data_IF_042128852934
#
_entry.id   IF_042128852934
#
_cell.length_a   1.000
_cell.length_b   1.000
_cell.length_c   1.000
_cell.angle_alpha   90.00
_cell.angle_beta   90.00
_cell.angle_gamma   90.00
#
_symmetry.space_group_name_H-M   'P 1'
#
loop_
_entity.id
_entity.type
_entity.pdbx_description
1 polymer ?
#
# COMPACT_ATOMS: atom_id res chain seq x y z
N UNK A 1 13.14 -28.60 -65.28
CA UNK A 1 12.12 -28.34 -64.53
C UNK A 1 12.09 -29.05 -63.00
N UNK A 2 12.86 -28.81 -62.40
CA UNK A 2 12.39 -29.08 -61.02
C UNK A 2 12.61 -28.03 -60.20
N UNK A 3 11.44 -28.04 -59.28
CA UNK A 3 10.77 -27.31 -58.63
C UNK A 3 11.20 -27.65 -56.60
N UNK A 4 12.50 -26.77 -56.53
CA UNK A 4 12.57 -27.09 -55.02
C UNK A 4 12.14 -26.89 -54.27
N UNK A 5 11.30 -27.11 -53.42
CA UNK A 5 10.63 -27.24 -52.45
C UNK A 5 11.36 -26.07 -51.14
N UNK A 6 10.86 -25.26 -50.73
CA UNK A 6 11.42 -24.64 -49.27
C UNK A 6 11.72 -25.43 -47.86
N UNK A 7 12.67 -25.60 -47.19
CA UNK A 7 11.68 -25.94 -45.67
C UNK A 7 11.52 -24.95 -45.00
N UNK A 8 10.03 -25.44 -44.39
CA UNK A 8 9.55 -24.65 -43.23
C UNK A 8 10.60 -24.58 -42.34
N UNK A 9 11.06 -23.13 -41.60
CA UNK A 9 11.94 -22.96 -40.37
C UNK A 9 10.26 -22.76 -39.08
N UNK A 10 10.66 -23.95 -38.59
CA UNK A 10 9.43 -23.96 -37.22
C UNK A 10 10.28 -23.03 -36.57
N UNK A 11 10.34 -22.13 -36.12
CA UNK A 11 10.31 -21.29 -35.02
C UNK A 11 9.59 -21.23 -33.99
N UNK A 12 10.42 -21.77 -33.12
CA UNK A 12 10.23 -22.13 -31.32
C UNK A 12 9.86 -20.55 -30.87
N UNK A 13 8.44 -20.86 -30.10
CA UNK A 13 7.86 -19.33 -29.91
C UNK A 13 8.41 -19.41 -28.08
N UNK A 14 8.87 -20.03 -27.69
CA UNK A 14 9.44 -20.24 -26.24
C UNK A 14 10.48 -19.63 -25.55
N UNK A 15 10.93 -18.30 -26.33
CA UNK A 15 11.64 -17.49 -25.78
C UNK A 15 10.96 -16.09 -25.36
N UNK A 16 9.21 -15.96 -25.04
CA UNK A 16 8.94 -14.50 -24.98
C UNK A 16 8.25 -14.98 -23.65
N UNK A 17 8.34 -15.97 -22.98
CA UNK A 17 7.19 -16.28 -21.89
C UNK A 17 8.27 -16.10 -20.32
N UNK A 18 9.10 -15.79 -20.60
CA UNK A 18 10.33 -15.94 -19.71
C UNK A 18 10.52 -14.49 -19.17
N UNK A 19 10.67 -13.29 -19.91
CA UNK A 19 11.04 -12.03 -19.68
C UNK A 19 9.93 -10.87 -19.13
N UNK A 20 8.09 -11.66 -19.40
CA UNK A 20 6.78 -10.80 -19.22
C UNK A 20 6.20 -11.36 -17.91
N UNK A 21 6.93 -12.58 -17.33
CA UNK A 21 6.64 -12.78 -15.22
C UNK A 21 7.09 -11.90 -14.54
N UNK A 22 8.38 -11.00 -15.03
CA UNK A 22 9.04 -10.63 -14.37
C UNK A 22 8.53 -8.73 -13.95
N UNK A 23 7.52 -8.29 -14.69
CA UNK A 23 7.65 -7.23 -14.58
C UNK A 23 6.04 -6.74 -14.69
N UNK A 24 5.69 -7.90 -14.04
CA UNK A 24 3.77 -7.53 -13.54
C UNK A 24 3.63 -7.83 -12.08
N UNK A 25 5.01 -7.61 -11.42
CA UNK A 25 4.17 -7.68 -9.97
C UNK A 25 5.26 -6.34 -9.50
N UNK A 26 4.03 -5.60 -9.60
CA UNK A 26 4.40 -4.33 -8.98
C UNK A 26 3.21 -4.19 -7.86
N UNK A 27 3.90 -4.07 -6.40
CA UNK A 27 3.38 -4.46 -5.59
C UNK A 27 3.42 -3.32 -4.38
N UNK A 28 2.59 -3.14 -3.49
CA UNK A 28 2.65 -1.72 -3.08
C UNK A 28 2.23 -1.68 -1.54
N UNK A 29 2.95 -1.81 -0.59
CA UNK A 29 2.28 -1.91 1.03
C UNK A 29 1.40 -0.18 1.14
N UNK A 30 -0.09 -0.27 1.26
CA UNK A 30 -0.68 0.41 2.23
C UNK A 30 -0.65 0.56 3.58
N UNK A 31 0.16 -0.06 4.18
CA UNK A 31 0.37 0.12 6.09
C UNK A 31 0.12 1.92 6.02
N UNK A 32 0.15 2.84 5.23
CA UNK A 32 -0.37 3.44 4.88
C UNK A 32 -1.55 4.49 4.75
N UNK A 33 -2.44 4.44 3.92
CA UNK A 33 -3.66 3.87 3.91
C UNK A 33 -4.36 3.35 4.67
N UNK A 34 -4.63 2.52 5.05
CA UNK A 34 -5.64 1.92 6.29
C UNK A 34 -4.74 2.07 7.70
N UNK A 35 -3.65 2.46 7.30
CA UNK A 35 -3.00 3.65 8.54
C UNK A 35 -3.31 4.73 8.75
N UNK A 36 -3.87 5.60 7.97
CA UNK A 36 -4.03 7.01 7.77
C UNK A 36 -5.50 6.75 8.23
N UNK A 37 -6.20 5.72 7.78
CA UNK A 37 -7.56 5.37 8.04
C UNK A 37 -7.87 4.76 9.41
N UNK A 38 -7.21 4.07 9.68
CA UNK A 38 -7.38 3.58 11.36
C UNK A 38 -6.91 4.76 12.18
N UNK A 39 -5.58 5.48 11.86
CA UNK A 39 -4.89 7.10 12.67
C UNK A 39 -6.04 7.93 12.62
N UNK A 40 -6.69 8.37 11.65
CA UNK A 40 -7.07 9.35 11.33
C UNK A 40 -9.08 8.81 12.01
N UNK A 41 -9.26 8.00 12.21
CA UNK A 41 -10.62 7.40 12.76
C UNK A 41 -10.48 7.57 14.41
N UNK A 42 -9.21 7.53 14.73
CA UNK A 42 -8.89 7.78 16.11
C UNK A 42 -8.17 8.82 16.34
N UNK A 43 -7.53 9.85 15.32
CA UNK A 43 -6.69 11.29 15.35
C UNK A 43 -8.07 12.28 15.47
N UNK A 44 -9.62 12.66 14.74
CA UNK A 44 -10.33 13.06 14.78
C UNK A 44 -11.23 13.40 16.16
N UNK A 45 -10.97 12.47 16.82
CA UNK A 45 -11.55 12.02 18.27
C UNK A 45 -10.28 13.14 19.28
N UNK A 46 -8.79 13.17 18.80
CA UNK A 46 -7.71 13.65 19.69
C UNK A 46 -7.41 14.64 19.03
N UNK A 47 -7.77 15.12 18.08
CA UNK A 47 -7.47 16.73 17.68
C UNK A 47 -7.63 17.64 18.16
N UNK A 48 -8.98 17.70 19.20
CA UNK A 48 -9.65 18.87 20.34
C UNK A 48 -8.16 19.28 21.29
N UNK A 49 -7.16 19.00 21.50
CA UNK A 49 -6.19 19.37 22.40
C UNK A 49 -4.80 19.16 22.31
N UNK A 50 -4.65 20.29 21.14
CA UNK A 50 -3.20 20.59 20.99
C UNK A 50 -2.65 21.73 22.14
N UNK A 51 -1.85 21.92 22.76
CA UNK A 51 -1.60 23.19 23.36
C UNK A 51 -0.13 22.27 24.06
N UNK A 52 1.02 23.17 22.63
CA UNK A 52 2.50 22.25 23.06
C UNK A 52 2.95 22.17 24.58
N UNK A 53 3.01 20.78 25.06
CA UNK A 53 3.97 20.66 25.96
C UNK A 53 4.71 19.66 25.25
N UNK A 54 5.85 19.44 25.81
CA UNK A 54 7.24 18.87 25.26
C UNK A 54 6.65 17.31 24.93
N UNK A 55 6.20 16.82 24.31
CA UNK A 55 5.45 15.70 23.86
C UNK A 55 6.46 14.42 24.30
N UNK A 56 5.39 14.11 25.69
CA UNK A 56 6.21 12.24 26.16
C UNK A 56 6.45 11.09 24.93
N UNK A 57 7.16 10.70 24.15
CA UNK A 57 7.33 10.02 23.59
C UNK A 57 6.16 8.79 23.61
N UNK A 58 5.73 8.81 22.86
CA UNK A 58 4.32 7.65 23.00
C UNK A 58 4.85 6.24 22.17
N UNK A 59 4.32 4.97 22.55
CA UNK A 59 4.59 3.63 21.40
C UNK A 59 3.31 3.10 21.40
N UNK A 60 2.81 3.07 20.48
CA UNK A 60 1.55 2.13 19.53
C UNK A 60 1.90 0.75 19.00
N UNK A 61 1.66 -0.16 19.25
CA UNK A 61 1.85 -1.35 18.33
C UNK A 61 -0.21 -1.99 17.61
N UNK A 62 0.41 -2.85 16.73
CA UNK A 62 -1.18 -3.19 15.76
C UNK A 62 -0.62 -4.57 15.34
N UNK A 63 -1.53 -5.46 15.52
CA UNK A 63 -1.34 -6.68 14.46
C UNK A 63 -2.90 -6.78 13.70
N UNK A 64 -2.95 -7.25 12.81
CA UNK A 64 -4.26 -7.58 11.81
C UNK A 64 -3.87 -8.88 11.05
N UNK A 65 -4.94 -9.17 11.01
CA UNK A 65 -5.63 -10.20 9.61
C UNK A 65 -6.20 -10.52 9.11
N UNK A 66 -6.17 -10.88 8.04
CA UNK A 66 -6.98 -9.91 6.46
C UNK A 66 -7.19 -11.69 5.39
N UNK A 67 -7.84 -11.45 4.64
CA UNK A 67 -8.79 -12.32 3.78
C UNK A 67 -7.63 -12.32 2.76
N UNK A 68 -7.28 -10.84 2.33
CA UNK A 68 -5.50 -10.31 1.44
C UNK A 68 -5.30 -9.29 2.16
N UNK A 69 -3.67 -9.20 1.65
CA UNK A 69 -2.72 -7.80 1.46
C UNK A 69 -3.17 -7.45 0.14
N UNK A 70 -3.34 -6.54 -0.14
CA UNK A 70 -3.78 -4.99 -1.36
C UNK A 70 -3.03 -4.21 -0.80
N UNK A 71 -2.46 -3.61 -2.00
CA UNK A 71 -1.42 -2.58 -1.97
C UNK A 71 -1.26 -1.66 -3.21
N UNK A 72 -2.32 -0.47 -3.17
CA UNK A 72 -2.18 0.61 -4.72
C UNK A 72 -3.22 -0.60 -5.51
N UNK A 73 -4.43 -1.14 -4.88
CA UNK A 73 -5.50 -2.20 -5.72
C UNK A 73 -4.92 -3.56 -5.99
N UNK A 74 -3.41 -3.74 -6.05
CA UNK A 74 -3.00 -4.77 -6.07
C UNK A 74 -2.74 -5.80 -4.86
N UNK A 75 -3.12 -7.72 -5.24
CA UNK A 75 -3.05 -8.18 -3.81
C UNK A 75 -1.51 -8.53 -4.29
N UNK A 76 -0.86 -8.69 -2.51
CA UNK A 76 0.12 -9.11 -2.15
C UNK A 76 0.70 -10.43 -1.61
N UNK A 77 -1.03 -11.43 -1.64
CA UNK A 77 -0.59 -12.76 -1.64
C UNK A 77 -1.47 -13.66 -2.11
N UNK A 78 -1.09 -13.02 -3.30
CA UNK A 78 -2.10 -14.19 -4.26
C UNK A 78 -3.37 -14.19 -3.78
N UNK A 79 -4.07 -13.71 -3.57
CA UNK A 79 -5.28 -13.29 -2.67
C UNK A 79 -5.79 -14.49 -1.54
N UNK A 80 -4.35 -14.56 -1.10
CA UNK A 80 -4.79 -15.40 0.37
C UNK A 80 -4.75 -14.55 1.69
N UNK A 81 -4.70 -15.10 3.06
CA UNK A 81 -4.47 -14.48 4.15
C UNK A 81 -3.54 -13.88 4.24
N UNK A 82 -3.71 -12.91 4.91
CA UNK A 82 -2.31 -12.29 5.35
C UNK A 82 -2.55 -12.14 6.82
N UNK A 83 -1.33 -11.59 7.82
CA UNK A 83 -1.29 -11.64 8.76
C UNK A 83 -0.64 -10.54 8.84
N UNK A 84 -0.64 -9.33 9.71
CA UNK A 84 0.35 -8.11 9.26
C UNK A 84 0.87 -8.02 11.15
N UNK A 85 1.76 -6.84 11.28
CA UNK A 85 1.31 -6.25 12.88
C UNK A 85 2.70 -4.99 12.35
N UNK A 86 2.80 -3.96 13.27
CA UNK A 86 3.67 -2.99 13.22
C UNK A 86 3.65 -2.52 14.49
N UNK A 87 4.60 -1.56 14.74
CA UNK A 87 5.10 -0.60 16.02
C UNK A 87 5.45 0.76 15.87
N UNK A 88 4.69 2.05 16.32
CA UNK A 88 5.03 3.49 16.27
C UNK A 88 5.82 3.92 17.08
N UNK A 89 6.38 4.66 17.07
CA UNK A 89 6.83 5.37 17.61
C UNK A 89 6.42 7.23 17.60
N UNK A 90 5.98 8.01 18.39
CA UNK A 90 5.76 9.26 18.36
C UNK A 90 6.53 10.00 19.08
N UNK A 91 6.84 11.68 18.54
CA UNK A 91 7.41 12.46 19.35
C UNK A 91 6.85 13.55 19.26
N UNK A 92 6.25 14.73 19.74
CA UNK A 92 5.59 15.71 18.92
C UNK A 92 5.45 15.35 17.31
N UNK A 93 5.97 15.99 16.48
CA UNK A 93 5.98 16.30 15.21
C UNK A 93 6.36 14.90 14.42
N UNK A 94 7.54 14.31 15.02
CA UNK A 94 8.47 13.85 14.63
C UNK A 94 7.46 12.06 14.62
N UNK A 95 7.61 11.01 14.20
CA UNK A 95 7.40 9.97 14.14
C UNK A 95 8.54 9.10 13.61
N UNK A 96 8.43 7.53 13.85
CA UNK A 96 8.73 6.10 12.75
C UNK A 96 8.28 5.22 13.26
N UNK A 97 8.68 3.85 12.99
CA UNK A 97 8.23 2.71 13.33
C UNK A 97 8.75 1.59 12.24
N UNK A 98 7.90 0.62 12.28
CA UNK A 98 8.31 -0.61 11.53
C UNK A 98 7.22 -0.77 11.35
N UNK A 99 6.94 -1.99 10.25
CA UNK A 99 5.84 -3.02 10.14
C UNK A 99 6.33 -3.94 8.98
N UNK A 100 5.58 -5.33 9.45
CA UNK A 100 5.50 -6.49 7.96
C UNK A 100 4.02 -7.21 8.13
N UNK A 101 4.63 -7.93 6.91
CA UNK A 101 3.44 -8.58 6.84
C UNK A 101 3.85 -10.33 6.03
N UNK A 102 3.53 -11.23 6.06
CA UNK A 102 3.46 -11.99 4.70
C UNK A 102 3.43 -11.91 3.54
N UNK A 103 3.77 -12.37 2.48
CA UNK A 103 3.21 -12.06 1.22
C UNK A 103 4.19 -13.06 0.09
N UNK A 104 3.02 -13.29 -1.09
CA UNK A 104 3.66 -14.54 -2.09
C UNK A 104 3.37 -13.27 -3.44
N UNK A 105 4.08 -14.02 -3.92
CA UNK A 105 4.35 -13.30 -5.32
C UNK A 105 3.90 -14.21 -6.68
N UNK A 106 2.94 -13.84 -7.74
CA UNK A 106 3.13 -15.02 -8.88
C UNK A 106 4.77 -15.59 -9.12
N UNK A 107 4.78 -16.57 -9.16
CA UNK A 107 5.93 -17.28 -9.77
C UNK A 107 7.15 -17.07 -9.17
N UNK A 108 6.72 -16.70 -7.87
CA UNK A 108 8.28 -16.33 -6.48
C UNK A 108 7.98 -17.72 -5.24
N UNK A 109 8.57 -18.75 -5.44
CA UNK A 109 8.47 -19.00 -4.52
C UNK A 109 9.37 -19.35 -3.21
N UNK A 110 10.27 -18.18 -3.09
CA UNK A 110 11.13 -17.75 -2.27
C UNK A 110 10.95 -16.67 -0.65
N UNK A 111 10.39 -15.28 -1.74
CA UNK A 111 10.02 -14.18 -1.02
C UNK A 111 8.50 -14.57 -0.13
N UNK A 112 8.98 -14.25 1.59
CA UNK A 112 8.23 -15.05 2.36
C UNK A 112 7.32 -13.61 3.27
N UNK A 113 8.48 -12.39 3.48
CA UNK A 113 7.72 -11.26 3.92
C UNK A 113 8.08 -10.07 3.62
N UNK A 114 7.20 -8.67 3.36
CA UNK A 114 8.08 -7.59 3.25
C UNK A 114 7.96 -6.82 5.26
N UNK A 115 8.94 -6.40 4.81
CA UNK A 115 9.22 -5.23 6.14
C UNK A 115 9.34 -3.87 5.82
N UNK A 116 8.54 -2.99 6.62
CA UNK A 116 8.87 -1.47 6.29
C UNK A 116 9.08 -0.89 7.24
N UNK A 117 10.17 0.06 6.96
CA UNK A 117 11.12 0.86 7.95
C UNK A 117 10.65 2.07 7.58
N UNK A 118 10.01 3.12 8.56
CA UNK A 118 9.60 4.22 7.96
C UNK A 118 9.69 5.59 8.56
N UNK A 119 10.02 6.50 8.87
CA UNK A 119 10.41 7.56 9.42
C UNK A 119 9.66 9.42 8.77
N UNK A 120 9.31 10.15 9.65
CA UNK A 120 8.50 11.15 9.18
C UNK A 120 8.59 12.58 10.17
N UNK A 121 7.75 13.26 9.68
CA UNK A 121 7.12 14.46 10.51
C UNK A 121 5.71 14.86 10.38
N UNK A 122 4.86 15.29 10.91
CA UNK A 122 3.26 15.51 11.06
C UNK A 122 2.75 16.96 11.36
N UNK A 123 3.42 18.02 10.60
CA UNK A 123 3.59 19.60 11.49
C UNK A 123 2.00 19.52 10.73
N UNK A 124 1.66 20.54 11.53
CA UNK A 124 -0.48 21.00 11.31
C UNK A 124 0.86 22.55 10.66
N UNK A 125 0.15 22.45 9.14
CA UNK A 125 0.21 24.41 9.01
C UNK A 125 -0.98 24.77 8.25
N UNK A 126 -1.30 26.02 7.92
CA UNK A 126 -2.30 26.55 7.28
C UNK A 126 -4.11 25.79 7.23
N UNK A 127 -4.24 24.91 8.52
CA UNK A 127 -5.26 23.91 8.70
C UNK A 127 -5.14 23.11 8.04
N UNK A 128 -4.09 22.21 7.57
CA UNK A 128 -4.24 20.97 6.79
C UNK A 128 -2.83 19.80 7.81
N UNK A 129 -2.89 18.96 8.22
CA UNK A 129 -2.31 18.20 8.76
C UNK A 129 -1.05 17.45 7.84
N UNK A 130 0.06 17.66 7.46
CA UNK A 130 0.88 17.31 6.25
C UNK A 130 1.61 16.16 7.37
N UNK A 131 2.05 14.93 6.12
CA UNK A 131 3.10 14.22 6.68
C UNK A 131 4.25 13.95 5.77
N UNK A 132 5.21 14.59 6.15
CA UNK A 132 6.66 14.21 5.24
C UNK A 132 7.30 13.41 5.83
N UNK A 133 7.64 12.23 4.85
CA UNK A 133 8.66 11.25 5.61
C UNK A 133 9.20 10.74 4.05
N UNK A 134 10.03 9.23 4.87
CA UNK A 134 10.34 7.98 4.52
C UNK A 134 9.94 6.69 4.55
N UNK A 135 9.79 5.71 3.69
CA UNK A 135 9.30 4.43 3.78
C UNK A 135 10.36 3.46 3.03
N UNK A 136 10.96 2.63 3.75
CA UNK A 136 12.05 1.66 3.02
C UNK A 136 11.19 0.32 3.42
N UNK A 137 11.12 -0.45 2.03
CA UNK A 137 10.45 -1.61 1.91
C UNK A 137 11.89 -2.72 1.68
N UNK A 138 11.36 -4.20 2.44
CA UNK A 138 12.28 -4.77 2.60
C UNK A 138 11.69 -6.11 2.49
N UNK A 139 12.00 -7.30 1.64
CA UNK A 139 11.75 -8.55 1.32
C UNK A 139 12.44 -9.23 1.71
N UNK A 140 12.12 -10.46 2.29
CA UNK A 140 12.90 -11.55 3.26
C UNK A 140 12.91 -12.57 2.00
N UNK A 141 13.89 -13.40 1.90
CA UNK A 141 14.41 -14.38 1.05
C UNK A 141 14.29 -14.05 -0.36
N UNK A 142 14.15 -13.13 -1.23
CA UNK A 142 14.02 -13.09 -1.99
C UNK A 142 14.85 -12.91 -3.25
N UNK A 143 14.75 -13.87 -4.45
CA UNK A 143 15.45 -14.27 -5.14
C UNK A 143 16.39 -13.03 -5.23
N UNK A 144 17.88 -13.84 -5.70
CA UNK A 144 19.35 -12.85 -6.25
C UNK A 144 18.74 -11.63 -7.09
N UNK A 145 18.16 -12.15 -8.29
CA UNK A 145 17.89 -11.22 -9.42
C UNK A 145 16.42 -10.44 -9.32
N UNK A 146 15.73 -10.71 -8.29
CA UNK A 146 14.66 -9.86 -7.89
C UNK A 146 14.47 -8.43 -7.81
N UNK A 147 15.31 -8.29 -7.15
CA UNK A 147 15.93 -6.80 -6.07
C UNK A 147 14.23 -6.51 -6.24
N UNK A 148 13.71 -6.42 -5.30
CA UNK A 148 12.05 -5.88 -4.74
C UNK A 148 12.34 -5.06 -3.43
N UNK A 149 13.80 -4.66 -3.13
CA UNK A 149 14.02 -3.80 -1.82
C UNK A 149 14.25 -2.44 -2.87
N UNK A 150 13.24 -1.50 -1.94
CA UNK A 150 13.43 0.27 -2.66
C UNK A 150 13.29 0.94 -1.18
N UNK A 151 13.14 2.46 -1.62
CA UNK A 151 12.69 3.17 -0.56
C UNK A 151 11.54 4.20 -1.22
N UNK A 152 10.83 4.67 -0.63
CA UNK A 152 10.08 6.06 -1.68
C UNK A 152 10.18 7.40 -0.70
N UNK A 153 10.08 8.82 -1.35
CA UNK A 153 9.96 9.64 -0.65
C UNK A 153 8.09 9.85 -0.39
N UNK A 154 8.04 10.99 0.90
CA UNK A 154 6.14 10.35 0.95
C UNK A 154 6.09 12.11 1.32
N UNK A 155 4.84 12.40 0.02
CA UNK A 155 4.07 14.12 1.25
C UNK A 155 2.95 13.73 0.77
N UNK A 156 2.30 13.76 2.25
CA UNK A 156 0.27 14.11 1.93
C UNK A 156 -0.21 14.91 2.59
N UNK A 157 -1.14 15.56 2.81
CA UNK A 157 -1.83 16.45 3.06
C UNK A 157 -3.51 15.79 3.79
N UNK A 158 -3.88 16.18 4.66
CA UNK A 158 -5.12 15.94 5.44
C UNK A 158 -5.91 16.84 5.58
N UNK A 159 -7.42 17.49 5.44
CA UNK A 159 -8.14 18.30 6.60
C UNK A 159 -9.46 17.49 6.74
N UNK A 160 -10.25 17.82 7.94
CA UNK A 160 -11.70 17.66 8.06
C UNK A 160 -12.19 18.91 8.07
N UNK A 161 -13.34 18.66 7.65
CA UNK A 161 -14.40 19.26 6.87
C UNK A 161 -15.71 18.54 7.15
N UNK A 162 -16.17 19.69 8.65
CA UNK A 162 -17.18 18.82 8.95
C UNK A 162 -17.08 17.41 9.58
N UNK A 163 -18.08 15.97 9.42
CA UNK A 163 -17.62 14.98 9.59
C UNK A 163 -16.95 14.31 8.80
N UNK A 164 -16.29 14.91 7.60
CA UNK A 164 -15.43 14.26 6.72
C UNK A 164 -14.30 14.48 6.59
N UNK A 165 -13.45 13.38 6.43
CA UNK A 165 -11.68 13.98 6.49
C UNK A 165 -11.82 13.69 4.99
N UNK A 166 -10.56 14.77 4.16
CA UNK A 166 -10.15 14.91 2.81
C UNK A 166 -8.74 14.37 2.66
N UNK A 167 -8.29 14.27 1.73
CA UNK A 167 -6.75 13.72 2.27
C UNK A 167 -6.43 13.93 0.32
N UNK A 168 -4.71 14.13 0.42
CA UNK A 168 -3.69 13.59 -0.68
C UNK A 168 -2.76 12.94 -0.44
N UNK A 169 -2.48 12.37 -1.26
CA UNK A 169 -0.60 11.74 -1.12
C UNK A 169 0.27 11.63 -2.30
N UNK A 170 1.56 11.76 -2.43
CA UNK A 170 2.38 11.75 -3.45
C UNK A 170 3.64 10.82 -2.71
N UNK A 171 3.55 9.98 -3.37
CA UNK A 171 4.92 8.64 -3.09
C UNK A 171 5.96 8.68 -4.14
N UNK A 172 6.96 8.94 -3.90
CA UNK A 172 8.47 8.97 -5.38
C UNK A 172 9.53 7.99 -5.12
N UNK A 173 9.73 7.17 -5.61
CA UNK A 173 10.97 5.90 -5.48
C UNK A 173 11.63 6.81 -6.63
N UNK A 174 13.03 6.61 -6.34
CA UNK A 174 14.14 7.26 -7.64
C UNK A 174 14.98 5.48 -8.08
N UNK A 175 14.15 4.33 -7.20
CA UNK A 175 14.76 3.05 -7.79
C UNK A 175 13.48 2.06 -7.46
N UNK A 176 12.31 1.47 -8.12
CA UNK A 176 11.49 0.85 -7.53
C UNK A 176 11.20 -0.72 -8.11
N UNK A 177 10.71 -1.41 -7.33
CA UNK A 177 10.42 -2.71 -7.17
C UNK A 177 10.50 -3.57 -8.16
N UNK A 178 11.74 -4.08 -8.35
CA UNK A 178 12.21 -5.37 -9.42
C UNK A 178 13.30 -4.93 -9.96
N UNK A 179 13.65 -6.03 -10.93
CA UNK A 179 15.28 -5.49 -11.59
C UNK A 179 15.48 -4.42 -13.04
N UNK A 180 14.20 -3.93 -12.89
CA UNK A 180 13.63 -2.75 -14.24
C UNK A 180 14.68 -1.88 -13.58
N UNK A 181 14.52 -1.25 -12.36
CA UNK A 181 15.87 0.41 -11.33
C UNK A 181 14.75 1.23 -12.00
N UNK A 182 13.29 1.16 -12.39
CA UNK A 182 13.06 2.24 -12.81
C UNK A 182 12.41 3.38 -11.44
N UNK A 183 12.21 4.78 -12.45
CA UNK A 183 11.54 5.92 -11.10
C UNK A 183 10.10 5.51 -11.18
N UNK A 184 9.91 5.27 -9.79
CA UNK A 184 8.18 5.58 -10.09
C UNK A 184 7.64 6.79 -9.10
N UNK A 185 6.22 7.05 -9.29
CA UNK A 185 5.22 7.92 -8.97
C UNK A 185 3.92 7.52 -8.54
N UNK A 186 3.81 7.57 -7.34
CA UNK A 186 2.15 6.78 -6.96
C UNK A 186 1.47 8.67 -6.66
N UNK A 187 0.23 9.00 -6.99
CA UNK A 187 -0.33 10.01 -6.19
C UNK A 187 -2.02 9.12 -5.98
N UNK A 188 -2.33 9.83 -4.71
CA UNK A 188 -3.64 9.40 -4.30
C UNK A 188 -4.74 11.04 -3.95
N UNK A 189 -5.80 10.66 -4.21
CA UNK A 189 -6.63 11.24 -3.26
C UNK A 189 -7.51 10.37 -2.66
N UNK A 190 -7.94 10.65 -1.33
CA UNK A 190 -8.76 9.86 -0.42
C UNK A 190 -9.76 10.60 0.06
N UNK A 191 -10.86 10.25 1.02
CA UNK A 191 -11.52 10.84 1.70
C UNK A 191 -12.04 9.39 2.86
N UNK A 192 -12.68 10.31 4.11
CA UNK A 192 -13.23 9.23 4.98
C UNK A 192 -14.17 10.38 5.54
N UNK A 193 -15.81 9.15 5.81
CA UNK A 193 -16.99 10.17 6.96
C UNK A 193 -17.19 9.00 7.34
N UNK A 194 -17.68 9.89 8.79
CA UNK A 194 -17.91 8.96 10.29
C UNK A 194 -19.42 9.31 9.99
N UNK A 195 -20.09 8.47 9.24
CA UNK A 195 -22.11 8.46 9.57
C UNK A 195 -22.65 8.34 10.99
N UNK A 196 -22.08 7.50 11.83
CA UNK A 196 -22.06 7.32 13.18
C UNK A 196 -20.95 6.74 14.40
N UNK A 197 -21.53 6.71 15.22
CA UNK A 197 -20.44 6.49 16.10
C UNK A 197 -20.52 5.01 15.66
N UNK A 198 -18.73 4.59 16.18
CA UNK A 198 -17.70 3.17 15.35
C UNK A 198 -18.03 3.36 13.98
N UNK A 199 -18.21 3.65 13.53
CA UNK A 199 -18.66 3.60 11.98
C UNK A 199 -17.74 4.59 10.98
N UNK A 200 -17.66 3.87 10.18
CA UNK A 200 -16.43 4.84 8.98
C UNK A 200 -16.77 4.18 7.69
N UNK A 201 -17.25 4.96 6.78
CA UNK A 201 -16.72 4.98 5.20
C UNK A 201 -15.55 5.38 5.06
N UNK A 202 -14.54 4.94 4.27
CA UNK A 202 -13.67 5.53 3.29
C UNK A 202 -13.04 4.96 1.83
N UNK A 203 -12.71 5.95 1.51
CA UNK A 203 -12.36 5.25 0.09
C UNK A 203 -11.39 6.43 -0.50
N UNK A 204 -10.49 5.90 -1.87
CA UNK A 204 -9.23 6.25 -1.96
C UNK A 204 -9.10 5.97 -3.75
N UNK A 205 -8.60 7.49 -4.96
CA UNK A 205 -8.60 6.64 -5.69
C UNK A 205 -7.34 7.37 -6.36
N UNK A 206 -6.11 6.45 -6.33
CA UNK A 206 -5.06 6.46 -7.08
C UNK A 206 -4.10 6.33 -8.40
N UNK A 207 -3.39 6.83 -9.05
CA UNK A 207 -2.53 6.11 -10.32
C UNK A 207 -1.09 6.25 -9.37
N UNK A 208 -0.27 4.86 -10.24
CA UNK A 208 0.96 4.44 -10.30
C UNK A 208 1.45 4.85 -11.87
N UNK A 209 2.03 5.43 -11.39
CA UNK A 209 3.16 5.57 -12.67
C UNK A 209 5.11 4.74 -12.59
N UNK A 210 5.11 4.14 -13.54
CA UNK A 210 6.33 3.27 -13.71
C UNK A 210 7.20 3.61 -15.03
N UNK A 211 6.32 3.31 -15.96
CA UNK A 211 6.17 3.65 -17.08
C UNK A 211 5.44 3.72 -18.24
N UNK A 212 4.94 4.03 -19.35
CA UNK A 212 3.81 4.05 -20.42
C UNK A 212 3.06 3.00 -20.35
N UNK A 213 3.68 1.75 -20.16
CA UNK A 213 3.46 0.17 -20.57
C UNK A 213 3.02 -0.27 -19.16
N UNK A 214 3.04 0.19 -18.21
CA UNK A 214 2.89 -0.24 -16.30
C UNK A 214 2.26 0.73 -15.89
N UNK A 215 1.71 1.77 -16.55
CA UNK A 215 1.20 2.48 -15.42
C UNK A 215 -0.23 2.10 -15.15
N UNK A 216 -1.08 2.48 -14.05
CA UNK A 216 -2.25 2.01 -13.75
C UNK A 216 -3.40 2.68 -12.95
N UNK A 217 -4.25 2.87 -12.61
CA UNK A 217 -4.76 3.50 -11.78
C UNK A 217 -5.65 2.76 -10.99
N UNK A 218 -6.05 2.82 -9.99
CA UNK A 218 -6.92 1.47 -8.53
C UNK A 218 -7.88 2.75 -7.87
N UNK A 219 -8.69 2.03 -7.13
CA UNK A 219 -9.63 2.85 -6.31
C UNK A 219 -10.27 1.74 -5.37
N UNK A 220 -10.69 2.34 -4.03
CA UNK A 220 -10.81 1.48 -3.17
C UNK A 220 -12.30 1.67 -2.46
N UNK A 221 -12.98 1.37 -1.91
CA UNK A 221 -13.94 1.72 -1.07
C UNK A 221 -14.40 0.80 0.13
N UNK A 222 -14.17 1.13 1.27
CA UNK A 222 -14.25 0.42 2.56
C UNK A 222 -15.10 0.89 3.67
N UNK A 223 -15.76 -0.04 4.52
CA UNK A 223 -16.54 0.19 5.74
C UNK A 223 -16.16 -0.17 6.60
N UNK A 224 -15.85 0.71 7.80
CA UNK A 224 -15.03 -0.11 9.27
C UNK A 224 -16.13 0.27 10.28
N UNK A 225 -15.40 -0.74 11.34
CA UNK A 225 -16.47 -0.73 12.15
C UNK A 225 -15.69 -0.82 13.58
N UNK A 226 -15.99 -0.19 14.28
CA UNK A 226 -15.16 -0.53 15.82
C UNK A 226 -15.55 -0.83 16.92
N UNK A 227 -15.43 -2.08 16.96
CA UNK A 227 -16.03 -3.44 17.86
C UNK A 227 -15.61 -3.43 19.15
N UNK A 228 -14.47 -2.94 19.71
CA UNK A 228 -14.16 -2.38 20.97
C UNK A 228 -13.60 -1.41 20.88
N UNK A 229 -13.03 -1.07 22.00
CA UNK A 229 -11.92 -0.03 22.28
C UNK A 229 -10.29 -0.77 21.54
N UNK A 230 -10.56 -1.85 21.37
CA UNK A 230 -8.76 -1.78 20.46
C UNK A 230 -9.02 -2.93 19.10
N UNK A 231 -10.69 -3.31 19.30
CA UNK A 231 -10.65 -3.81 17.96
C UNK A 231 -11.35 -3.80 17.02
N UNK A 232 -11.31 -2.78 15.73
CA UNK A 232 -11.90 -3.11 14.46
C UNK A 232 -11.81 -4.09 13.48
N UNK A 233 -13.29 -3.72 12.94
CA UNK A 233 -13.28 -4.96 11.42
C UNK A 233 -13.12 -3.91 10.03
N UNK A 234 -12.93 -4.00 9.22
CA UNK A 234 -12.86 -3.27 7.81
C UNK A 234 -13.16 -4.47 6.91
N UNK A 235 -14.29 -3.89 5.97
CA UNK A 235 -14.78 -4.67 4.62
C UNK A 235 -14.31 -3.68 3.64
N UNK A 236 -13.66 -3.94 2.53
CA UNK A 236 -13.19 -3.04 1.80
C UNK A 236 -13.17 -3.88 0.02
N UNK A 237 -13.43 -3.09 -0.81
CA UNK A 237 -13.49 -3.54 -2.18
C UNK A 237 -12.23 -2.73 -3.11
N UNK A 238 -11.31 -3.19 -3.78
CA UNK A 238 -10.08 -2.68 -4.12
C UNK A 238 -10.42 -3.33 -5.70
N UNK A 239 -10.04 -2.17 -6.65
CA UNK A 239 -9.87 -2.42 -8.29
C UNK A 239 -8.83 -1.81 -8.50
N UNK A 240 -8.49 -2.42 -9.82
CA UNK A 240 -7.69 -1.46 -10.86
C UNK A 240 -8.24 -1.14 -12.16
N UNK A 241 -7.69 -0.96 -13.02
CA UNK A 241 -8.01 -0.38 -14.50
C UNK A 241 -6.95 -1.14 -15.23
N UNK A 242 -6.93 -2.19 -14.85
CA UNK A 242 -5.26 -3.23 -15.57
C UNK A 242 -5.11 -4.04 -15.59
N UNK A 243 -6.50 -4.87 -15.12
CA UNK A 243 -6.35 -6.21 -15.06
C UNK A 243 -5.77 -7.59 -16.08
N UNK A 244 -5.63 -6.56 -17.05
CA UNK A 244 -4.52 -7.82 -18.16
C UNK A 244 -3.21 -7.76 -17.63
N UNK A 245 -2.44 -7.03 -16.72
CA UNK A 245 -1.54 -7.38 -15.69
C UNK A 245 -1.61 -8.58 -15.19
N UNK A 246 -2.33 -9.08 -14.55
CA UNK A 246 -2.71 -10.78 -14.07
C UNK A 246 -3.48 -10.42 -12.77
N UNK A 247 -4.13 -11.28 -12.67
CA UNK A 247 -4.94 -11.99 -11.32
C UNK A 247 -5.12 -10.72 -10.47
N UNK A 248 -3.99 -10.84 -9.82
CA UNK A 248 -3.52 -9.55 -8.64
C UNK A 248 -3.57 -8.55 -8.96
N UNK A 249 -4.08 -7.85 -10.53
CA UNK A 249 -4.78 -6.51 -10.06
C UNK A 249 -6.13 -6.35 -10.48
N UNK A 250 -6.56 -7.45 -10.54
CA UNK A 250 -8.00 -7.85 -10.63
C UNK A 250 -9.26 -7.33 -9.41
N UNK A 251 -10.49 -6.59 -9.55
CA UNK A 251 -11.40 -6.64 -8.80
C UNK A 251 -11.62 -7.64 -7.30
N UNK A 252 -11.62 -6.92 -5.93
CA UNK A 252 -11.43 -8.21 -4.90
C UNK A 252 -12.35 -7.34 -3.59
N UNK A 253 -12.67 -7.94 -2.90
CA UNK A 253 -13.52 -7.90 -1.45
C UNK A 253 -12.37 -8.58 -0.53
N UNK A 254 -12.09 -7.53 0.26
CA UNK A 254 -11.42 -7.73 1.42
C UNK A 254 -11.90 -7.43 2.89
N UNK A 255 -11.86 -8.59 3.88
CA UNK A 255 -12.16 -8.34 5.18
C UNK A 255 -10.82 -8.23 5.83
N UNK A 256 -10.92 -7.80 6.61
CA UNK A 256 -9.76 -7.62 7.73
C UNK A 256 -10.32 -7.33 8.62
N UNK A 257 -9.29 -8.10 9.87
CA UNK A 257 -9.41 -7.82 11.87
C UNK A 257 -7.97 -6.99 12.23
N UNK A 258 -8.35 -5.73 12.85
CA UNK A 258 -6.85 -5.33 13.03
C UNK A 258 -7.04 -4.98 14.88
N UNK A 259 -6.29 -5.21 15.60
CA UNK A 259 -6.07 -4.91 17.08
C UNK A 259 -4.74 -3.93 17.49
N UNK A 260 -5.44 -2.78 18.22
CA UNK A 260 -4.42 -1.95 18.43
C UNK A 260 -4.16 -1.37 19.72
N UNK A 261 -3.24 -1.14 20.11
CA UNK A 261 -2.65 -1.02 21.95
C UNK A 261 -1.94 0.11 21.43
#
# INVERSE_FOLDING_TARGET
MSRRSRPKASGSNDAWFAGACLVGIIVFGLASSARAQAIEATSAQNLSQAVAEPATPAIAWNVAVGSDYVFRGVSQTEEDAAISGGVDLTSGTFYAGAWASNVAFPGDTDTDAEIDLYAGIRPEFAGWNWDVGVVGYLYTSQPDAADYDYVEAKVAASRAVGPATIGAALYWSPDFFGAAEDEATYVEANAAFSPADKWTISGAVGRQFVSSDFDYMTWNLGLARQLTDTLALDVRYHDTDEHDFGDIYGSRAVVSLKASF
#
